data_IF_464914142621
#
_entry.id   IF_464914142621
#
_cell.length_a   1.000
_cell.length_b   1.000
_cell.length_c   1.000
_cell.angle_alpha   90.00
_cell.angle_beta   90.00
_cell.angle_gamma   90.00
#
_symmetry.space_group_name_H-M   'P 1'
#
loop_
_entity.id
_entity.type
_entity.pdbx_description
1 polymer ?
#
# COMPACT_ATOMS: atom_id res chain seq x y z
N UNK A 1 -5.69 -16.40 -5.82
CA UNK A 1 -5.55 -16.17 -4.57
C UNK A 1 -5.49 -17.09 -3.59
N UNK A 2 -4.44 -16.95 -3.17
CA UNK A 2 -3.91 -17.86 -1.71
C UNK A 2 -4.26 -18.04 -0.54
N UNK A 3 -4.90 -17.15 0.66
CA UNK A 3 -5.48 -17.13 1.24
C UNK A 3 -6.76 -17.20 1.09
N UNK A 4 -7.02 -16.71 0.22
CA UNK A 4 -8.94 -17.22 -0.07
C UNK A 4 -8.85 -18.75 -0.59
N UNK A 5 -8.38 -19.30 -1.51
CA UNK A 5 -8.13 -20.55 -1.54
C UNK A 5 -8.01 -21.54 -0.28
N UNK A 6 -7.67 -20.82 0.73
CA UNK A 6 -7.55 -21.39 2.33
C UNK A 6 -8.62 -21.08 3.00
N UNK A 7 -9.75 -20.59 2.43
CA UNK A 7 -11.19 -20.40 3.34
C UNK A 7 -10.97 -18.96 4.01
N UNK A 8 -10.32 -18.01 3.75
CA UNK A 8 -9.85 -16.46 3.96
C UNK A 8 -11.14 -15.82 2.98
N UNK A 9 -11.86 -14.55 3.92
CA UNK A 9 -12.44 -13.56 3.44
C UNK A 9 -11.26 -12.73 3.73
N UNK A 10 -11.23 -11.95 2.42
CA UNK A 10 -10.22 -10.79 2.37
C UNK A 10 -10.70 -9.46 2.49
N UNK A 11 -9.68 -8.42 3.27
CA UNK A 11 -10.13 -7.18 2.97
C UNK A 11 -8.87 -6.49 2.55
N UNK A 12 -9.29 -6.03 1.10
CA UNK A 12 -7.88 -5.18 -0.15
C UNK A 12 -7.78 -4.03 0.28
N UNK A 13 -6.80 -3.45 -0.59
CA UNK A 13 -6.78 -1.89 -0.54
C UNK A 13 -5.49 -1.95 -1.23
N UNK A 14 -6.12 -0.66 -2.14
CA UNK A 14 -4.75 -0.16 -2.59
C UNK A 14 -4.86 1.44 -3.21
N UNK A 15 -3.95 2.45 -2.91
CA UNK A 15 -4.28 3.49 -3.71
C UNK A 15 -4.76 3.97 -4.54
N UNK A 16 -4.71 3.13 -5.60
CA UNK A 16 -5.01 2.57 -7.35
C UNK A 16 -4.50 4.24 -8.13
N UNK A 17 -3.28 4.77 -7.52
CA UNK A 17 -2.59 6.02 -7.88
C UNK A 17 -1.14 6.07 -8.11
N UNK A 18 -0.25 6.80 -8.22
CA UNK A 18 0.77 7.58 -8.38
C UNK A 18 1.10 8.01 -6.55
N UNK A 19 1.67 6.94 -5.73
CA UNK A 19 1.78 6.99 -3.96
C UNK A 19 2.77 8.47 -4.05
N UNK A 20 3.82 8.93 -5.30
CA UNK A 20 4.57 9.71 -5.23
C UNK A 20 5.12 10.46 -6.70
N UNK A 21 5.72 11.51 -6.64
CA UNK A 21 5.91 12.07 -8.26
C UNK A 21 7.19 11.15 -8.83
N UNK A 22 7.96 10.88 -7.78
CA UNK A 22 9.34 9.75 -8.12
C UNK A 22 9.02 8.58 -8.37
N UNK A 23 8.27 8.11 -8.48
CA UNK A 23 7.88 6.69 -9.34
C UNK A 23 8.01 6.60 -10.46
N UNK A 24 9.01 5.71 -11.10
CA UNK A 24 9.57 5.65 -11.67
C UNK A 24 8.67 4.01 -12.80
N UNK A 25 7.66 3.79 -11.84
CA UNK A 25 7.05 2.37 -12.90
C UNK A 25 5.65 2.70 -12.85
N UNK A 26 4.79 2.24 -13.49
CA UNK A 26 3.13 2.59 -13.11
C UNK A 26 2.63 2.00 -12.06
N UNK A 27 1.69 3.01 -11.28
CA UNK A 27 0.75 2.46 -10.17
C UNK A 27 0.03 1.81 -10.73
N UNK A 28 -0.27 1.00 -9.70
CA UNK A 28 -1.79 0.03 -9.90
C UNK A 28 -3.03 0.72 -9.96
N UNK A 29 -3.73 0.40 -10.61
CA UNK A 29 -5.12 1.05 -11.60
C UNK A 29 -6.39 0.57 -10.49
N UNK A 30 -7.43 1.03 -10.25
CA UNK A 30 -8.57 0.74 -9.73
C UNK A 30 -8.75 -0.53 -11.04
N UNK A 31 -9.19 -0.88 -11.77
CA UNK A 31 -9.32 -2.25 -12.23
C UNK A 31 -8.33 -3.39 -12.14
N UNK A 32 -6.76 -2.68 -11.41
CA UNK A 32 -6.18 -3.95 -11.13
C UNK A 32 -6.50 -4.55 -9.43
N UNK A 33 -7.46 -3.62 -8.66
CA UNK A 33 -8.40 -4.36 -7.24
C UNK A 33 -9.22 -4.32 -7.33
N UNK A 34 -10.01 -4.37 -9.40
CA UNK A 34 -11.12 -4.97 -9.45
C UNK A 34 -10.75 -6.30 -9.89
N UNK A 35 -9.82 -6.47 -10.52
CA UNK A 35 -9.25 -8.13 -10.91
C UNK A 35 -8.80 -8.51 -9.30
N UNK A 36 -8.56 -8.37 -8.52
CA UNK A 36 -8.26 -8.96 -7.27
C UNK A 36 -9.59 -9.37 -6.41
N UNK A 37 -10.63 -8.19 -6.80
CA UNK A 37 -12.05 -9.07 -6.10
C UNK A 37 -12.52 -10.00 -6.70
N UNK A 38 -12.54 -9.78 -8.70
CA UNK A 38 -12.93 -11.46 -9.19
C UNK A 38 -12.04 -12.19 -8.93
N UNK A 39 -10.71 -12.02 -8.54
CA UNK A 39 -9.94 -13.23 -8.12
C UNK A 39 -9.96 -13.87 -6.77
N UNK A 40 -10.68 -13.35 -6.03
CA UNK A 40 -11.32 -13.80 -4.41
C UNK A 40 -12.69 -13.92 -4.82
N UNK A 41 -13.31 -13.77 -4.97
CA UNK A 41 -14.41 -14.42 -5.62
C UNK A 41 -14.90 -15.07 -6.51
N UNK A 42 -14.16 -15.66 -7.27
CA UNK A 42 -13.92 -16.72 -8.14
C UNK A 42 -13.23 -18.31 -7.51
N UNK A 43 -12.77 -17.94 -6.03
CA UNK A 43 -12.48 -18.62 -5.02
C UNK A 43 -13.64 -19.18 -4.18
N UNK A 44 -14.88 -18.28 -4.28
CA UNK A 44 -15.78 -18.52 -3.39
C UNK A 44 -15.76 -18.20 -2.33
N UNK A 45 -14.54 -16.83 -2.11
CA UNK A 45 -14.65 -16.07 -0.76
C UNK A 45 -15.60 -15.13 -0.63
N UNK A 46 -15.70 -14.01 0.15
CA UNK A 46 -15.77 -12.91 0.00
C UNK A 46 -14.87 -11.82 0.11
N UNK A 47 -14.93 -10.37 -0.58
CA UNK A 47 -14.37 -9.37 -0.81
C UNK A 47 -14.96 -7.90 -0.30
N UNK A 48 -14.23 -7.65 0.89
CA UNK A 48 -14.60 -5.93 1.05
C UNK A 48 -13.36 -4.96 0.39
N UNK A 49 -13.28 -4.47 -0.98
CA UNK A 49 -12.27 -4.01 -1.49
C UNK A 49 -12.17 -2.51 -1.19
N UNK A 50 -11.00 -1.34 -0.91
CA UNK A 50 -11.41 -0.13 -1.02
C UNK A 50 -9.80 0.77 -1.74
N UNK A 51 -10.62 2.00 -2.48
CA UNK A 51 -9.61 2.91 -3.00
C UNK A 51 -8.98 3.39 -1.38
N UNK A 52 -7.52 3.50 -1.08
CA UNK A 52 -7.21 3.62 0.04
C UNK A 52 -5.66 4.11 -0.15
N UNK A 53 -5.24 5.20 0.45
CA UNK A 53 -3.51 5.44 0.88
C UNK A 53 -3.20 5.04 2.21
N UNK A 54 -2.47 4.03 2.64
CA UNK A 54 -1.79 3.39 3.64
C UNK A 54 -1.42 4.57 4.79
N UNK A 55 -1.05 5.75 4.28
CA UNK A 55 -0.45 6.90 5.24
C UNK A 55 -1.78 7.82 5.65
N UNK A 56 -3.13 7.19 5.10
CA UNK A 56 -4.68 7.98 6.12
C UNK A 56 -5.25 6.80 7.11
N UNK A 57 -4.15 7.42 8.27
CA UNK A 57 -4.68 6.41 9.53
C UNK A 57 -6.16 6.41 9.63
N UNK A 58 -6.57 7.40 9.84
CA UNK A 58 -8.57 7.59 9.92
C UNK A 58 -8.99 6.38 8.77
N UNK A 59 -8.85 6.52 7.66
CA UNK A 59 -9.38 5.80 6.48
C UNK A 59 -8.93 4.11 6.70
N UNK A 60 -7.95 4.03 7.09
CA UNK A 60 -7.66 2.64 7.22
C UNK A 60 -8.14 1.87 8.54
N UNK A 61 -8.25 2.54 9.91
CA UNK A 61 -9.52 2.64 11.23
C UNK A 61 -10.57 2.30 10.37
N UNK A 62 -11.29 3.03 9.53
CA UNK A 62 -12.59 2.37 9.22
C UNK A 62 -12.68 1.89 7.97
N UNK A 63 -11.78 1.58 7.32
CA UNK A 63 -11.96 -0.03 6.45
C UNK A 63 -11.23 -1.21 7.46
N UNK A 64 -10.79 -1.22 8.44
CA UNK A 64 -10.65 -2.07 9.43
C UNK A 64 -12.52 -2.44 10.38
N UNK A 65 -12.69 -1.45 11.13
CA UNK A 65 -13.87 -1.42 11.57
C UNK A 65 -15.55 -1.92 10.38
N UNK A 66 -15.61 -1.71 9.45
CA UNK A 66 -16.44 -1.67 8.30
C UNK A 66 -15.93 -3.59 7.88
N UNK A 67 -14.74 -4.08 8.13
CA UNK A 67 -14.30 -5.33 7.29
C UNK A 67 -14.53 -6.09 8.93
N UNK A 68 -14.23 -5.63 10.24
CA UNK A 68 -14.86 -6.62 11.40
C UNK A 68 -16.12 -6.79 11.26
N UNK A 69 -17.43 -5.58 10.94
CA UNK A 69 -18.42 -5.46 11.02
C UNK A 69 -19.34 -6.38 9.90
N UNK A 70 -18.41 -7.13 8.82
CA UNK A 70 -18.71 -7.66 7.26
C UNK A 70 -18.67 -8.99 7.76
N UNK A 71 -17.08 -9.54 8.27
CA UNK A 71 -16.69 -10.91 8.68
C UNK A 71 -16.82 -10.97 10.08
N UNK A 72 -16.64 -10.58 10.92
CA UNK A 72 -16.52 -10.54 12.50
C UNK A 72 -15.10 -10.91 12.92
N UNK A 73 -14.12 -10.40 12.31
CA UNK A 73 -13.21 -10.37 13.05
C UNK A 73 -11.88 -10.26 12.19
N UNK A 74 -10.64 -9.87 12.45
CA UNK A 74 -9.31 -9.85 11.92
C UNK A 74 -8.37 -11.02 12.29
N UNK A 75 -7.88 -11.73 11.44
CA UNK A 75 -7.03 -12.50 11.82
C UNK A 75 -5.40 -12.69 11.90
N UNK A 76 -5.27 -11.78 9.79
CA UNK A 76 -4.01 -11.62 9.49
C UNK A 76 -4.10 -10.24 8.78
N UNK A 77 -2.83 -9.68 9.17
CA UNK A 77 -2.62 -8.53 8.47
C UNK A 77 -1.08 -8.94 7.76
N UNK A 78 -1.44 -8.38 5.99
CA UNK A 78 -0.45 -8.51 5.14
C UNK A 78 -0.09 -6.81 5.05
N UNK A 79 1.07 -6.66 5.60
CA UNK A 79 1.58 -5.37 5.34
C UNK A 79 2.99 -5.46 3.98
N UNK A 80 1.78 -5.08 2.83
CA UNK A 80 2.64 -5.62 1.59
C UNK A 80 3.16 -4.12 0.65
N UNK A 81 2.18 -3.16 0.76
CA UNK A 81 2.13 -1.67 0.04
C UNK A 81 3.14 -1.67 0.33
N UNK A 82 3.85 -1.32 -0.68
CA UNK A 82 5.24 -0.32 -0.80
C UNK A 82 6.06 0.37 -2.12
N UNK A 83 6.52 1.47 -1.88
CA UNK A 83 7.05 2.16 -2.88
C UNK A 83 8.53 1.88 -2.45
N UNK A 84 9.17 1.68 -3.96
CA UNK A 84 10.69 1.68 -4.48
C UNK A 84 10.94 2.96 -5.26
N UNK A 85 12.08 3.98 -4.70
CA UNK A 85 12.87 5.06 -5.14
C UNK A 85 14.11 4.12 -5.66
N UNK A 86 14.92 4.07 -6.44
CA UNK A 86 16.10 4.48 -7.13
C UNK A 86 16.71 5.82 -6.58
N UNK A 87 17.56 6.48 -5.32
CA UNK A 87 18.34 7.40 -4.84
C UNK A 87 19.43 7.20 -5.65
N UNK A 88 19.65 7.78 -6.87
CA UNK A 88 20.84 7.81 -7.71
C UNK A 88 21.84 7.80 -6.38
N UNK A 89 22.99 7.07 -6.37
CA UNK A 89 24.08 7.51 -5.32
C UNK A 89 24.79 8.63 -5.86
N UNK A 90 24.15 9.79 -6.48
CA UNK A 90 24.99 10.58 -7.28
C UNK A 90 25.09 12.22 -6.61
N UNK A 91 25.75 12.07 -5.17
CA UNK A 91 25.71 13.42 -4.67
C UNK A 91 24.68 14.12 -3.61
N UNK A 92 24.25 13.22 -2.70
CA UNK A 92 23.42 13.85 -1.45
C UNK A 92 24.46 14.78 -0.52
N UNK A 93 24.17 16.18 -0.46
CA UNK A 93 25.44 16.84 0.44
C UNK A 93 24.81 15.81 2.09
N UNK A 94 25.92 15.24 2.42
CA UNK A 94 25.97 14.55 3.58
C UNK A 94 25.60 15.97 4.65
N UNK A 95 24.17 16.29 4.60
CA UNK A 95 23.83 16.93 6.36
C UNK A 95 24.05 15.78 7.56
N UNK A 96 25.37 16.26 8.18
CA UNK A 96 25.38 15.50 9.11
C UNK A 96 24.51 15.07 9.99
N UNK A 97 23.98 13.37 10.08
CA UNK A 97 23.14 12.88 11.53
C UNK A 97 21.93 12.17 10.13
N UNK A 98 22.22 11.33 10.19
CA UNK A 98 21.16 10.00 10.18
C UNK A 98 22.05 8.52 9.34
N UNK A 99 21.98 7.83 10.32
CA UNK A 99 23.21 6.47 9.89
C UNK A 99 21.83 5.78 9.57
N UNK A 100 21.60 4.97 8.26
CA UNK A 100 21.02 4.32 7.26
C UNK A 100 20.89 2.92 8.45
N UNK A 101 19.65 2.37 9.06
CA UNK A 101 19.67 1.65 9.93
C UNK A 101 18.00 1.61 9.90
N UNK A 102 17.55 0.33 9.35
CA UNK A 102 16.56 -0.02 10.18
C UNK A 102 14.71 0.63 10.07
N UNK A 103 13.68 0.24 9.52
CA UNK A 103 12.50 -0.01 9.83
C UNK A 103 11.92 1.13 10.83
N UNK A 104 11.49 2.65 10.17
CA UNK A 104 9.96 2.58 10.98
C UNK A 104 9.58 4.18 10.14
N UNK A 105 8.18 4.17 10.07
CA UNK A 105 7.43 5.40 9.18
C UNK A 105 8.10 6.20 8.98
N UNK A 106 7.09 6.85 7.79
CA UNK A 106 7.32 8.30 7.17
C UNK A 106 6.61 8.89 7.98
N UNK A 107 7.66 9.93 8.42
CA UNK A 107 6.66 11.41 8.38
C UNK A 107 6.17 12.13 7.80
N UNK A 108 5.13 13.28 7.85
CA UNK A 108 3.97 13.77 6.75
C UNK A 108 4.90 14.58 6.41
N UNK A 109 5.49 14.80 5.03
CA UNK A 109 6.00 16.39 4.62
C UNK A 109 7.07 16.37 4.29
N UNK A 110 8.29 14.91 3.93
CA UNK A 110 9.14 14.99 2.70
C UNK A 110 8.56 14.83 1.49
N UNK A 111 8.82 16.50 0.21
CA UNK A 111 8.83 16.51 -1.10
C UNK A 111 9.99 16.05 -1.27
N UNK A 112 9.81 15.55 -2.79
CA UNK A 112 10.69 14.74 -2.94
C UNK A 112 11.67 15.56 -3.58
N UNK A 113 12.88 15.95 -3.64
CA UNK A 113 13.93 16.78 -3.66
C UNK A 113 13.58 16.95 -5.21
N UNK A 114 13.99 18.70 -5.47
CA UNK A 114 14.13 18.67 -6.57
C UNK A 114 15.07 18.58 -7.60
N UNK A 115 15.46 17.21 -8.11
CA UNK A 115 16.24 17.22 -9.56
C UNK A 115 15.87 15.42 -9.99
N UNK A 116 14.92 15.49 -10.71
CA UNK A 116 14.89 14.60 -11.49
C UNK A 116 14.98 15.34 -12.93
N UNK A 117 16.36 14.30 -13.72
CA UNK A 117 15.69 15.46 -15.01
C UNK A 117 15.32 14.47 -16.05
N UNK A 118 14.82 14.81 -16.98
CA UNK A 118 13.69 13.75 -17.84
C UNK A 118 14.28 12.35 -18.75
#
# INVERSE_FOLDING_TARGET
MRLAREGADIIALDICAPASDCLTYPAATPEDLNETVRAVEAEGRKVLAREADVRDGPALQQLVADGIEAFGRLDILVANAGVLGWGGSGNSPMSSGTRSSGSTSPAPGRRCAPRCPP
#
